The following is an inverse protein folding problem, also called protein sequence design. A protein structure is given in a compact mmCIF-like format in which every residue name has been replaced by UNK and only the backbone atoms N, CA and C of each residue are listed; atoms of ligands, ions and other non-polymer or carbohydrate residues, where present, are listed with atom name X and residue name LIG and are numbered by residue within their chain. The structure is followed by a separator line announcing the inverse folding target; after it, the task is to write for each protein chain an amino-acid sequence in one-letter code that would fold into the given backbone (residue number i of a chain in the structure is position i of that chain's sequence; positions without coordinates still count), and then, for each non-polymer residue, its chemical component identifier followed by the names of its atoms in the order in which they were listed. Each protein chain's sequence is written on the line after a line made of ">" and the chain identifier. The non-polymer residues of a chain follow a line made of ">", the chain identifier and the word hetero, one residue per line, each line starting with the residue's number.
data_IF_780056671477
#
_entry.id   IF_780056671477
#
_cell.length_a   1.000
_cell.length_b   1.000
_cell.length_c   1.000
_cell.angle_alpha   90.00
_cell.angle_beta   90.00
_cell.angle_gamma   90.00
#
_symmetry.space_group_name_H-M   'P 1'
#
loop_
_entity.id
_entity.type
_entity.pdbx_description
1 polymer ?
#
# COMPACT_ATOMS: atom_id res chain seq x y z
N UNK A 1 -17.45 0.34 -6.81
CA UNK A 1 -16.43 0.43 -6.92
C UNK A 1 -15.37 0.28 -5.96
N UNK A 2 -13.58 -0.53 -6.26
CA UNK A 2 -13.36 -0.67 -5.08
C UNK A 2 -11.85 0.23 -5.33
N UNK A 3 -11.13 0.53 -4.28
CA UNK A 3 -9.82 1.42 -4.40
C UNK A 3 -8.55 0.22 -3.57
N UNK A 4 -7.45 0.48 -4.65
CA UNK A 4 -6.38 0.52 -4.40
C UNK A 4 -5.56 1.31 -3.35
N UNK A 5 -4.92 0.26 -2.58
CA UNK A 5 -3.82 1.67 -1.83
C UNK A 5 -2.00 1.89 -2.11
N UNK A 6 -1.79 1.69 -3.15
CA UNK A 6 -0.92 1.45 -4.03
C UNK A 6 0.21 2.59 -3.74
N UNK A 7 1.92 2.40 -3.17
CA UNK A 7 2.34 3.52 -3.13
C UNK A 7 2.50 4.53 -1.81
N UNK A 8 1.34 4.00 -0.71
CA UNK A 8 0.87 4.84 0.04
C UNK A 8 1.57 4.18 1.40
N UNK A 9 1.84 5.03 2.34
CA UNK A 9 2.74 4.88 3.38
C UNK A 9 2.09 5.37 5.08
N UNK A 10 0.86 5.88 4.47
CA UNK A 10 -0.08 7.00 5.44
C UNK A 10 -1.35 6.09 6.02
N UNK A 11 -0.64 5.31 7.34
CA UNK A 11 -1.58 4.86 8.31
C UNK A 11 -2.38 5.78 8.62
N UNK A 12 -2.81 6.94 8.62
CA UNK A 12 -3.72 7.54 9.17
C UNK A 12 -5.08 7.73 8.29
N UNK A 13 -4.17 7.79 6.35
CA UNK A 13 -5.12 8.14 5.54
C UNK A 13 -5.76 6.37 5.33
N UNK A 14 -4.88 5.39 5.87
CA UNK A 14 -5.86 3.98 5.80
C UNK A 14 -7.05 3.67 7.35
N UNK A 15 -6.54 4.26 7.97
CA UNK A 15 -7.74 4.39 8.74
C UNK A 15 -8.97 5.28 8.49
N UNK A 16 -8.62 6.36 7.78
CA UNK A 16 -9.67 7.01 7.18
C UNK A 16 -10.82 6.08 6.01
N UNK A 17 -9.75 5.75 5.13
CA UNK A 17 -10.31 4.82 4.04
C UNK A 17 -10.97 3.78 4.98
N UNK A 18 -10.45 2.73 6.08
CA UNK A 18 -11.18 1.21 6.35
C UNK A 18 -12.71 2.09 6.57
N UNK A 19 -12.75 3.34 7.46
CA UNK A 19 -13.59 3.49 8.19
C UNK A 19 -14.84 4.17 7.15
N UNK A 20 -14.51 4.98 5.81
CA UNK A 20 -15.09 5.40 4.76
C UNK A 20 -15.58 4.37 3.98
N UNK A 21 -15.36 3.45 3.66
CA UNK A 21 -15.42 2.26 2.24
C UNK A 21 -15.57 0.54 3.28
N UNK A 22 -14.64 1.11 4.62
CA UNK A 22 -15.05 -0.69 4.83
C UNK A 22 -13.82 -1.41 4.14
N UNK A 23 -13.71 -2.44 4.89
CA UNK A 23 -12.18 -3.38 4.04
C UNK A 23 -12.40 -4.11 2.86
N UNK A 24 -13.94 -4.62 2.77
CA UNK A 24 -14.38 -5.46 1.30
C UNK A 24 -14.21 -4.66 -0.10
N UNK A 25 -14.26 -3.19 -0.24
CA UNK A 25 -13.39 -2.25 -1.06
C UNK A 25 -12.61 -1.97 -0.99
N UNK A 26 -11.72 -2.65 -0.39
CA UNK A 26 -10.40 -1.68 -0.65
C UNK A 26 -9.44 -3.46 -1.20
N UNK A 27 -8.63 -2.83 -2.00
CA UNK A 27 -7.55 -3.95 -2.90
C UNK A 27 -5.63 -3.70 -2.56
N UNK A 28 -5.13 -4.57 -1.92
CA UNK A 28 -3.52 -4.34 -2.62
C UNK A 28 -3.61 -4.15 -3.54
N UNK A 29 -2.39 -3.17 -3.85
CA UNK A 29 -2.15 -3.22 -4.89
C UNK A 29 -0.39 -2.65 -4.33
N UNK A 30 0.17 -2.77 -5.13
CA UNK A 30 1.69 -2.30 -4.93
C UNK A 30 2.59 -1.70 -5.49
N UNK A 31 1.99 -0.80 -6.83
CA UNK A 31 2.94 -0.08 -7.49
C UNK A 31 4.28 -0.11 -8.14
N UNK A 32 4.73 -1.81 -8.44
CA UNK A 32 5.87 -2.68 -8.89
C UNK A 32 5.97 -2.06 -10.24
N UNK A 33 7.10 -1.17 -10.66
CA UNK A 33 8.40 -1.45 -10.17
C UNK A 33 8.68 -0.12 -9.34
N UNK A 34 7.90 0.65 -8.83
CA UNK A 34 8.41 1.95 -8.28
C UNK A 34 8.42 1.41 -7.05
N UNK A 35 7.95 0.76 -6.17
CA UNK A 35 7.68 0.24 -4.59
C UNK A 35 8.75 -0.55 -4.55
N UNK A 36 9.54 -0.62 -5.48
CA UNK A 36 11.21 -1.41 -5.46
C UNK A 36 12.01 -0.54 -4.38
N UNK A 37 12.33 0.71 -4.66
CA UNK A 37 13.16 2.01 -3.98
C UNK A 37 13.27 1.86 -2.91
N UNK A 38 14.51 1.76 -2.07
CA UNK A 38 15.02 1.80 -0.61
C UNK A 38 14.84 3.36 -0.19
N UNK A 39 13.52 3.21 0.56
CA UNK A 39 13.20 4.91 0.71
C UNK A 39 12.13 4.81 1.94
N UNK A 40 12.14 6.03 2.36
CA UNK A 40 10.96 6.18 3.33
C UNK A 40 10.41 7.47 2.85
N UNK A 41 9.01 7.27 3.24
CA UNK A 41 7.69 9.01 2.78
C UNK A 41 7.55 9.58 4.37
N UNK A 42 7.83 10.61 4.26
CA UNK A 42 7.89 11.79 5.22
C UNK A 42 6.69 12.70 4.88
N UNK A 43 6.01 13.60 5.75
CA UNK A 43 5.31 14.88 5.50
C UNK A 43 5.83 15.70 6.15
N UNK A 44 5.94 17.17 5.76
CA UNK A 44 6.68 18.02 6.12
C UNK A 44 6.43 19.71 4.96
N UNK A 45 5.42 20.82 6.15
CA UNK A 45 4.69 21.55 5.51
C UNK A 45 4.19 21.23 4.56
N UNK A 46 3.19 20.52 5.03
CA UNK A 46 2.16 20.09 3.90
C UNK A 46 2.28 19.28 2.44
N UNK A 47 3.90 19.13 2.32
CA UNK A 47 4.36 18.14 1.04
C UNK A 47 4.69 16.57 1.50
N UNK A 48 4.69 15.81 0.33
CA UNK A 48 5.67 14.94 1.36
C UNK A 48 6.98 14.61 0.21
N UNK A 49 7.47 13.82 1.21
CA UNK A 49 9.30 13.85 0.69
C UNK A 49 10.03 12.67 0.97
N UNK A 50 10.19 12.46 0.01
CA UNK A 50 11.07 10.74 -0.01
C UNK A 50 12.44 10.55 0.47
N UNK A 51 12.69 10.55 1.55
CA UNK A 51 13.90 9.79 2.08
C UNK A 51 14.60 8.19 1.18
N UNK A 52 15.65 9.26 0.55
CA UNK A 52 16.49 7.92 -0.60
C UNK A 52 17.92 7.92 0.11
N UNK A 53 18.69 6.89 -0.53
CA UNK A 53 19.95 6.71 -0.09
C UNK A 53 20.73 7.29 -1.31
N UNK A 54 21.65 8.42 -0.83
CA UNK A 54 22.35 9.19 -1.40
C UNK A 54 23.08 8.64 -2.95
N UNK A 55 23.14 8.90 -4.26
CA UNK A 55 23.78 8.93 -4.93
C UNK A 55 23.20 7.47 -5.86
N UNK A 56 21.95 6.59 -5.33
CA UNK A 56 21.14 5.37 -5.32
C UNK A 56 20.55 5.39 -6.78
N UNK A 57 20.02 7.05 -6.91
CA UNK A 57 18.99 7.21 -7.82
C UNK A 57 19.16 8.44 -9.03
N UNK A 58 20.71 8.41 -9.01
CA UNK A 58 21.04 9.29 -9.96
C UNK A 58 20.70 10.80 -9.64
N UNK A 59 21.07 12.00 -10.06
CA UNK A 59 21.08 13.55 -9.08
C UNK A 59 19.13 13.80 -9.37
N UNK A 60 19.09 13.70 -7.67
CA UNK A 60 17.73 14.36 -7.55
C UNK A 60 17.64 15.58 -7.05
N UNK A 61 18.51 16.27 -7.44
CA UNK A 61 18.52 17.61 -6.45
C UNK A 61 17.26 18.53 -6.84
N UNK A 62 17.08 18.40 -8.33
CA UNK A 62 15.40 19.46 -9.14
C UNK A 62 14.20 18.77 -8.47
N UNK A 63 13.97 17.63 -7.38
CA UNK A 63 13.14 16.71 -7.19
C UNK A 63 12.47 17.09 -6.10
N UNK A 64 11.80 18.28 -5.65
CA UNK A 64 11.39 18.71 -4.51
C UNK A 64 10.31 17.56 -3.74
N UNK A 65 10.29 16.47 -4.00
CA UNK A 65 10.14 15.25 -3.50
C UNK A 65 10.77 14.35 -2.90
N UNK A 66 11.64 14.20 -3.45
CA UNK A 66 13.30 13.64 -3.24
C UNK A 66 13.76 14.36 -1.85
N UNK A 67 14.46 14.09 -1.00
CA UNK A 67 15.85 13.74 -0.32
C UNK A 67 16.67 12.86 0.05
N UNK A 68 17.66 13.73 -0.39
CA UNK A 68 18.93 12.31 -0.09
C UNK A 68 19.16 12.07 1.19
N UNK A 69 19.81 11.00 1.50
CA UNK A 69 20.07 10.95 3.09
C UNK A 69 21.22 9.98 3.26
N UNK A 70 22.03 9.79 4.05
CA UNK A 70 23.92 9.20 4.26
C UNK A 70 23.51 8.88 5.63
N UNK A 71 25.16 8.01 6.01
CA UNK A 71 24.74 7.19 7.02
C UNK A 71 23.71 6.66 8.14
N UNK A 72 23.90 6.00 8.59
CA UNK A 72 22.93 4.99 9.44
C UNK A 72 21.55 5.42 8.98
N UNK A 73 21.10 6.12 8.99
CA UNK A 73 19.47 6.60 8.11
C UNK A 73 19.52 5.83 6.86
N UNK A 74 20.49 6.24 6.00
CA UNK A 74 20.33 5.46 4.91
C UNK A 74 20.06 4.22 5.14
N UNK A 75 21.54 3.37 5.60
CA UNK A 75 21.13 1.99 6.10
C UNK A 75 19.84 1.33 6.52
N UNK A 76 19.52 2.04 7.22
CA UNK A 76 18.11 1.59 7.88
C UNK A 76 17.04 1.72 6.51
N UNK A 77 17.10 2.41 5.49
CA UNK A 77 16.40 2.44 4.44
C UNK A 77 15.69 0.65 3.89
N UNK A 78 14.55 0.57 3.97
CA UNK A 78 14.76 -0.44 3.12
C UNK A 78 13.21 -0.40 1.99
N UNK A 79 12.76 -1.74 1.22
CA UNK A 79 11.45 -1.35 0.25
C UNK A 79 10.91 -0.49 0.52
N UNK A 80 10.26 0.47 -0.43
CA UNK A 80 9.27 1.63 -0.16
C UNK A 80 8.15 0.48 0.05
N UNK A 81 8.17 -0.94 -0.41
CA UNK A 81 6.83 -1.77 -0.48
C UNK A 81 6.70 -2.36 1.00
N UNK A 82 7.65 -2.29 1.83
CA UNK A 82 7.35 -2.85 3.22
C UNK A 82 6.63 -1.76 3.95
N UNK A 83 7.21 -0.41 3.70
CA UNK A 83 6.52 0.49 3.92
C UNK A 83 5.24 0.84 4.41
N UNK A 84 4.94 0.63 2.93
CA UNK A 84 3.24 0.14 2.69
C UNK A 84 2.60 -0.47 3.42
N UNK A 85 3.54 -1.30 3.64
CA UNK A 85 2.20 -3.03 4.13
C UNK A 85 2.61 -2.46 5.85
N UNK A 86 4.15 -2.17 5.94
CA UNK A 86 3.93 -1.49 7.56
C UNK A 86 2.87 -0.69 8.16
N UNK A 87 2.34 0.26 6.79
CA UNK A 87 1.51 1.32 7.15
C UNK A 87 0.04 0.84 7.36
N UNK A 88 0.05 -0.04 6.37
CA UNK A 88 -1.59 -1.24 6.68
C UNK A 88 -1.79 -2.03 7.39
N UNK A 89 -0.93 -2.39 8.07
CA UNK A 89 -0.49 -2.83 9.36
C UNK A 89 -0.87 -2.91 10.67
N UNK A 90 -0.31 -0.96 10.87
CA UNK A 90 -0.78 -0.42 11.72
C UNK A 90 -2.08 -0.21 11.84
N UNK A 91 -2.52 0.64 10.52
CA UNK A 91 -4.05 0.74 10.08
C UNK A 91 -4.78 -0.13 10.75
N UNK A 92 -4.53 -1.38 10.55
CA UNK A 92 -5.34 -2.40 10.44
C UNK A 92 -5.38 -2.83 11.95
N UNK A 93 -4.41 -2.49 12.51
CA UNK A 93 -4.19 -2.97 14.17
C UNK A 93 -5.02 -1.71 15.03
N UNK A 94 -5.14 -0.62 14.62
CA UNK A 94 -5.78 0.48 15.25
C UNK A 94 -7.08 0.80 14.96
N UNK A 95 -7.66 0.16 14.02
CA UNK A 95 -9.00 -0.20 13.63
C UNK A 95 -9.92 -1.06 14.32
N UNK A 96 -9.02 -2.38 14.33
CA UNK A 96 -9.46 -3.60 14.76
C UNK A 96 -9.47 -4.70 13.82
N UNK A 97 -8.95 -4.62 12.75
CA UNK A 97 -9.30 -5.39 11.59
C UNK A 97 -9.32 -6.93 11.76
N UNK A 98 -10.16 -7.92 11.50
CA UNK A 98 -9.89 -9.58 11.90
C UNK A 98 -9.07 -9.59 10.77
N UNK A 99 -8.41 -10.73 11.21
CA UNK A 99 -7.69 -11.54 10.34
C UNK A 99 -8.40 -12.02 8.92
N UNK A 100 -9.53 -11.91 8.66
CA UNK A 100 -10.34 -12.20 7.97
C UNK A 100 -10.56 -11.12 6.94
N UNK A 101 -10.40 -9.35 7.48
CA UNK A 101 -10.38 -8.74 6.80
C UNK A 101 -9.43 -7.92 6.02
N UNK A 102 -8.28 -8.37 6.52
CA UNK A 102 -6.58 -8.17 6.61
C UNK A 102 -7.03 -9.32 4.98
N UNK A 103 -7.06 -10.24 4.80
CA UNK A 103 -7.02 -11.72 3.75
C UNK A 103 -8.47 -11.03 2.63
N UNK A 104 -8.89 -10.08 3.36
CA UNK A 104 -9.76 -9.94 2.14
C UNK A 104 -9.12 -8.45 1.28
N UNK A 105 -8.46 -7.73 1.79
CA UNK A 105 -7.75 -6.47 1.16
C UNK A 105 -6.77 -6.77 0.38
N UNK A 106 -6.01 -8.07 0.68
CA UNK A 106 -4.27 -8.97 0.04
C UNK A 106 -5.08 -9.99 -0.87
N UNK A 107 -5.80 -10.28 -0.84
CA UNK A 107 -6.82 -11.13 -1.76
C UNK A 107 -7.67 -11.29 -2.32
N UNK A 108 -8.83 -11.99 -1.25
CA UNK A 108 -10.01 -12.32 -1.71
C UNK A 108 -10.94 -11.11 -2.28
N UNK A 109 -10.67 -9.66 -2.36
CA UNK A 109 -11.42 -9.20 -2.74
C UNK A 109 -10.96 -8.94 -4.30
N UNK A 110 -9.68 -9.02 -4.23
CA UNK A 110 -8.95 -9.05 -6.18
C UNK A 110 -8.85 -10.29 -6.63
N UNK A 111 -9.39 -11.51 -6.10
CA UNK A 111 -9.95 -12.77 -6.36
C UNK A 111 -10.93 -12.89 -7.02
N UNK A 112 -12.43 -12.53 -6.57
CA UNK A 112 -13.58 -12.11 -6.50
C UNK A 112 -13.96 -11.16 -7.51
N UNK A 113 -13.01 -9.62 -7.90
CA UNK A 113 -13.16 -8.79 -8.80
C UNK A 113 -13.10 -9.36 -10.38
N UNK A 114 -11.52 -10.17 -10.47
CA UNK A 114 -11.39 -11.09 -11.11
C UNK A 114 -12.38 -12.10 -11.87
N UNK A 115 -12.72 -12.87 -10.95
CA UNK A 115 -13.34 -14.13 -11.21
C UNK A 115 -14.90 -13.81 -11.55
N UNK A 116 -15.61 -12.40 -10.97
CA UNK A 116 -16.70 -12.16 -11.61
C UNK A 116 -16.24 -11.34 -13.06
N UNK A 117 -15.24 -10.55 -13.31
CA UNK A 117 -15.27 -9.89 -14.82
C UNK A 117 -14.45 -11.55 -15.98
N UNK A 118 -14.25 -12.24 -14.90
CA UNK A 118 -13.97 -13.48 -15.96
C UNK A 118 -14.86 -14.43 -16.47
N UNK A 119 -16.30 -14.26 -15.87
CA UNK A 119 -17.50 -14.79 -16.63
C UNK A 119 -17.56 -16.28 -15.67
N UNK A 120 -16.90 -16.52 -14.63
CA UNK A 120 -17.23 -17.66 -14.07
C UNK A 120 -17.73 -17.57 -13.72
N UNK A 121 -19.44 -18.13 -13.35
CA UNK A 121 -20.48 -17.94 -12.69
C UNK A 121 -20.60 -19.17 -11.82
N UNK A 122 -20.77 -18.96 -10.73
CA UNK A 122 -20.83 -20.49 -9.82
C UNK A 122 -21.88 -21.21 -10.92
N UNK A 123 -22.02 -21.99 -12.10
CA UNK A 123 -23.03 -23.13 -11.92
C UNK A 123 -22.53 -23.97 -10.59
N UNK A 124 -23.52 -24.19 -9.62
CA UNK A 124 -23.77 -25.50 -9.38
C UNK A 124 -25.12 -25.04 -8.75
N UNK A 125 -25.51 -26.15 -10.28
CA UNK A 125 -26.92 -26.34 -9.84
C UNK A 125 -26.67 -27.41 -8.95
N UNK A 126 -27.93 -27.04 -7.63
CA UNK A 126 -28.50 -27.68 -7.32
C UNK A 126 -29.15 -29.29 -8.05
N UNK A 127 -28.89 -30.19 -7.76
CA UNK A 127 -29.46 -31.25 -8.38
C UNK A 127 -30.30 -31.98 -7.20
N UNK A 128 -31.69 -31.33 -7.03
CA UNK A 128 -32.20 -32.24 -6.13
C UNK A 128 -33.88 -32.90 -7.63
#
# INVERSE_FOLDING_TARGET
>A
MMFDISANTNATVFEQLIGAVGPRRILFGSDLPITRMRMRRICEGGNYVNLVPKGLYGDVSDDKHMREVDGEQAEALSFFLYEEIDAFRRAAQAVGLTRQEIEAVFYSNAARLIESASGRSDNVQEVL
#
